data_IF_310913760390
#
_entry.id   IF_310913760390
#
_cell.length_a   1.000
_cell.length_b   1.000
_cell.length_c   1.000
_cell.angle_alpha   90.00
_cell.angle_beta   90.00
_cell.angle_gamma   90.00
#
_symmetry.space_group_name_H-M   'P 1'
#
loop_
_entity.id
_entity.type
_entity.pdbx_description
1 polymer ?
#
# COMPACT_ATOMS: atom_id res chain seq x y z
N UNK A 1 -57.59 -33.00 -18.72
CA UNK A 1 -57.89 -32.77 -20.09
C UNK A 1 -56.99 -32.58 -21.31
N UNK A 2 -57.29 -33.73 -22.14
CA UNK A 2 -58.09 -33.68 -23.34
C UNK A 2 -58.52 -35.00 -23.04
N UNK A 3 -59.50 -35.19 -24.06
CA UNK A 3 -60.38 -36.71 -23.95
C UNK A 3 -60.48 -37.10 -25.39
N UNK A 4 -59.94 -38.41 -25.68
CA UNK A 4 -60.89 -39.32 -26.53
C UNK A 4 -60.03 -39.01 -28.08
N UNK A 5 -60.22 -40.56 -28.63
CA UNK A 5 -61.42 -41.49 -28.92
C UNK A 5 -61.04 -42.76 -28.94
N UNK A 6 -61.56 -43.65 -28.84
CA UNK A 6 -62.21 -45.55 -28.75
C UNK A 6 -62.90 -45.51 -30.32
N UNK A 7 -62.04 -46.60 -30.99
CA UNK A 7 -62.61 -47.32 -32.16
C UNK A 7 -62.57 -48.53 -32.19
N UNK A 8 -63.33 -49.29 -32.22
CA UNK A 8 -64.72 -50.29 -32.25
C UNK A 8 -64.27 -50.54 -33.55
N UNK A 9 -64.75 -51.79 -34.22
CA UNK A 9 -65.44 -52.12 -35.43
C UNK A 9 -64.90 -52.34 -36.61
N UNK A 10 -64.00 -53.66 -36.81
CA UNK A 10 -64.31 -54.13 -38.09
C UNK A 10 -64.16 -56.03 -37.60
N UNK A 11 -64.92 -57.02 -37.45
CA UNK A 11 -64.56 -58.17 -37.69
C UNK A 11 -65.05 -58.23 -39.29
N UNK A 12 -64.21 -58.73 -39.97
CA UNK A 12 -64.53 -59.30 -41.12
C UNK A 12 -64.62 -61.11 -41.56
N UNK A 13 -65.65 -61.59 -41.33
CA UNK A 13 -65.74 -62.89 -41.81
C UNK A 13 -65.04 -63.28 -43.31
N UNK A 14 -64.59 -64.26 -43.50
CA UNK A 14 -64.95 -65.38 -44.92
C UNK A 14 -65.64 -66.71 -44.45
N UNK A 15 -66.14 -67.21 -44.18
CA UNK A 15 -67.26 -68.38 -44.41
C UNK A 15 -68.47 -67.85 -45.57
N UNK A 16 -68.11 -68.05 -46.80
CA UNK A 16 -69.23 -68.57 -47.46
C UNK A 16 -68.25 -69.67 -48.59
N UNK A 17 -68.61 -70.52 -48.10
CA UNK A 17 -68.89 -71.90 -49.38
C UNK A 17 -68.64 -71.85 -50.48
N UNK A 18 -67.85 -73.41 -51.46
CA UNK A 18 -68.61 -74.13 -51.91
C UNK A 18 -68.27 -75.20 -51.93
N UNK A 19 -68.79 -76.35 -51.78
CA UNK A 19 -68.88 -77.28 -51.81
C UNK A 19 -68.98 -78.06 -53.35
N UNK A 20 -67.61 -78.79 -53.68
CA UNK A 20 -67.35 -80.00 -54.80
C UNK A 20 -66.62 -81.07 -54.14
N UNK A 21 -68.12 -82.45 -53.54
CA UNK A 21 -68.24 -83.15 -53.37
C UNK A 21 -67.43 -83.87 -54.70
N UNK A 22 -66.35 -84.71 -54.98
CA UNK A 22 -66.39 -85.60 -55.66
C UNK A 22 -65.41 -86.51 -55.47
N UNK A 23 -66.35 -87.66 -54.74
CA UNK A 23 -66.02 -88.93 -54.92
C UNK A 23 -65.13 -89.34 -56.09
N UNK A 24 -63.67 -89.90 -56.67
CA UNK A 24 -63.31 -90.49 -57.63
C UNK A 24 -62.11 -91.08 -57.39
N UNK A 25 -62.19 -92.53 -57.06
CA UNK A 25 -60.53 -93.33 -56.98
C UNK A 25 -59.83 -93.18 -58.55
N UNK A 26 -60.23 -92.30 -59.07
CA UNK A 26 -59.51 -92.42 -60.10
C UNK A 26 -57.98 -92.65 -59.80
N UNK A 27 -57.09 -94.21 -60.40
CA UNK A 27 -55.65 -94.43 -60.23
C UNK A 27 -55.11 -93.07 -61.44
N UNK A 28 -55.04 -92.28 -60.89
CA UNK A 28 -54.18 -91.07 -62.11
C UNK A 28 -53.11 -91.74 -61.83
N UNK A 29 -53.06 -92.42 -63.24
CA UNK A 29 -51.23 -92.74 -63.47
C UNK A 29 -50.29 -91.28 -63.30
N UNK A 30 -50.01 -91.11 -62.59
CA UNK A 30 -48.74 -90.04 -62.23
C UNK A 30 -47.66 -90.57 -63.61
N UNK A 31 -48.14 -89.88 -64.58
CA UNK A 31 -47.29 -89.63 -65.85
C UNK A 31 -46.49 -88.48 -64.89
N UNK A 32 -45.39 -89.05 -64.77
CA UNK A 32 -44.23 -87.51 -64.21
C UNK A 32 -44.70 -86.55 -65.47
N UNK A 33 -45.32 -85.71 -65.28
CA UNK A 33 -45.15 -84.38 -66.60
C UNK A 33 -43.72 -84.26 -66.59
N UNK A 34 -42.80 -84.38 -67.88
CA UNK A 34 -41.94 -83.76 -68.09
C UNK A 34 -41.42 -82.59 -67.58
N UNK A 35 -40.73 -82.52 -66.38
CA UNK A 35 -40.47 -80.81 -66.34
C UNK A 35 -40.23 -80.03 -67.13
N UNK A 36 -41.52 -79.28 -66.96
CA UNK A 36 -41.76 -78.43 -68.44
C UNK A 36 -40.46 -77.18 -67.78
N UNK A 37 -39.67 -76.98 -68.91
CA UNK A 37 -38.52 -75.54 -68.78
C UNK A 37 -39.31 -74.61 -67.75
N UNK A 38 -40.25 -74.37 -68.24
CA UNK A 38 -41.49 -73.44 -67.51
C UNK A 38 -41.73 -73.47 -66.26
N UNK A 39 -41.73 -74.50 -65.52
CA UNK A 39 -42.00 -74.79 -64.40
C UNK A 39 -40.84 -74.46 -63.59
N UNK A 40 -39.67 -75.14 -64.45
CA UNK A 40 -38.27 -74.78 -63.24
C UNK A 40 -37.80 -73.23 -63.63
N UNK A 41 -38.31 -72.49 -65.03
CA UNK A 41 -37.88 -70.70 -64.54
C UNK A 41 -38.80 -70.54 -63.75
N UNK A 42 -40.15 -70.83 -63.56
CA UNK A 42 -41.24 -70.01 -62.75
C UNK A 42 -40.53 -70.06 -61.01
N UNK A 43 -40.02 -71.58 -60.75
CA UNK A 43 -39.44 -71.67 -59.53
C UNK A 43 -38.07 -70.93 -59.12
N UNK A 44 -37.04 -70.84 -60.30
CA UNK A 44 -36.06 -70.15 -60.03
C UNK A 44 -36.56 -68.65 -59.84
N UNK A 45 -37.41 -67.94 -60.83
CA UNK A 45 -37.64 -66.88 -60.25
C UNK A 45 -38.50 -66.36 -59.27
N UNK A 46 -39.11 -67.76 -58.41
CA UNK A 46 -40.05 -67.46 -57.30
C UNK A 46 -38.98 -67.79 -56.33
N UNK A 47 -37.79 -68.35 -56.28
CA UNK A 47 -36.52 -68.30 -55.45
C UNK A 47 -35.75 -67.39 -55.43
N UNK A 48 -35.55 -66.11 -56.76
CA UNK A 48 -34.72 -65.28 -56.77
C UNK A 48 -35.22 -64.02 -56.01
N UNK A 49 -36.43 -64.03 -56.48
CA UNK A 49 -37.79 -62.91 -55.69
C UNK A 49 -38.02 -62.97 -54.35
N UNK A 50 -37.79 -64.00 -53.87
CA UNK A 50 -38.12 -63.87 -52.29
C UNK A 50 -36.56 -63.91 -51.81
N UNK A 51 -35.46 -64.16 -52.30
CA UNK A 51 -33.88 -64.00 -52.11
C UNK A 51 -34.01 -62.20 -51.86
N UNK A 52 -34.44 -62.04 -53.06
CA UNK A 52 -34.45 -60.07 -53.03
C UNK A 52 -35.03 -59.37 -52.00
N UNK A 53 -36.48 -59.91 -51.89
CA UNK A 53 -37.50 -59.31 -50.59
C UNK A 53 -36.44 -59.38 -49.38
N UNK A 54 -35.95 -60.94 -49.28
CA UNK A 54 -35.52 -61.08 -47.33
C UNK A 54 -33.52 -60.50 -47.74
N UNK A 55 -33.27 -60.18 -48.82
CA UNK A 55 -31.99 -59.01 -48.66
C UNK A 55 -32.14 -58.04 -48.72
N UNK A 56 -33.60 -57.05 -49.17
CA UNK A 56 -34.02 -56.13 -48.65
C UNK A 56 -34.65 -55.69 -47.41
N UNK A 57 -34.94 -56.53 -46.92
CA UNK A 57 -35.71 -56.90 -45.82
C UNK A 57 -34.28 -56.88 -44.65
N UNK A 58 -33.34 -57.05 -44.80
CA UNK A 58 -31.72 -57.41 -44.41
C UNK A 58 -31.65 -56.25 -44.05
N UNK A 59 -31.08 -55.19 -45.37
CA UNK A 59 -30.99 -54.63 -45.96
C UNK A 59 -31.19 -53.26 -44.81
N UNK A 60 -32.89 -53.08 -45.13
CA UNK A 60 -33.38 -52.28 -44.32
C UNK A 60 -33.53 -52.07 -42.72
N UNK A 61 -33.77 -53.19 -42.49
CA UNK A 61 -33.26 -53.89 -40.93
C UNK A 61 -31.92 -53.43 -40.35
N UNK A 62 -31.00 -53.73 -40.91
CA UNK A 62 -29.63 -53.14 -41.06
C UNK A 62 -29.71 -51.70 -41.01
N UNK A 63 -30.09 -50.74 -41.69
CA UNK A 63 -29.99 -49.47 -41.91
C UNK A 63 -30.89 -48.61 -40.37
N UNK A 64 -32.23 -49.08 -40.63
CA UNK A 64 -32.75 -49.22 -39.21
C UNK A 64 -31.79 -49.44 -37.63
N UNK A 65 -31.13 -50.53 -37.57
CA UNK A 65 -30.15 -50.73 -36.28
C UNK A 65 -29.11 -49.47 -36.39
N UNK A 66 -28.78 -49.33 -37.28
CA UNK A 66 -27.37 -47.87 -37.63
C UNK A 66 -28.12 -47.03 -36.81
N UNK A 67 -29.28 -46.24 -37.32
CA UNK A 67 -30.06 -45.64 -37.01
C UNK A 67 -30.49 -45.17 -35.15
N UNK A 68 -30.53 -46.09 -35.02
CA UNK A 68 -31.05 -46.42 -33.98
C UNK A 68 -29.96 -46.52 -32.91
N UNK A 69 -28.48 -47.04 -33.31
CA UNK A 69 -27.44 -46.45 -32.74
C UNK A 69 -27.03 -45.57 -32.79
N UNK A 70 -27.34 -44.85 -33.48
CA UNK A 70 -26.71 -43.60 -34.09
C UNK A 70 -27.28 -42.10 -33.18
N UNK A 71 -28.55 -42.26 -32.80
CA UNK A 71 -29.65 -41.66 -32.08
C UNK A 71 -29.37 -41.94 -30.47
N UNK A 72 -29.21 -43.17 -30.23
CA UNK A 72 -28.50 -43.65 -29.02
C UNK A 72 -27.26 -42.46 -28.53
N UNK A 73 -26.66 -42.76 -29.29
CA UNK A 73 -25.19 -42.11 -29.27
C UNK A 73 -25.65 -40.57 -29.03
N UNK A 74 -26.19 -40.19 -30.25
CA UNK A 74 -26.44 -39.15 -29.61
C UNK A 74 -27.08 -37.96 -28.58
N UNK A 75 -28.15 -39.31 -28.04
CA UNK A 75 -28.54 -39.04 -26.96
C UNK A 75 -27.77 -38.70 -25.52
N UNK A 76 -27.01 -39.78 -26.18
CA UNK A 76 -25.42 -39.89 -25.11
C UNK A 76 -24.64 -38.47 -24.55
N UNK A 77 -24.36 -38.14 -25.77
CA UNK A 77 -23.64 -36.72 -26.13
C UNK A 77 -24.07 -35.55 -25.96
N UNK A 78 -25.57 -35.78 -25.75
CA UNK A 78 -26.42 -34.61 -25.04
C UNK A 78 -26.96 -34.38 -24.10
N UNK A 79 -26.43 -35.49 -23.21
CA UNK A 79 -26.28 -35.30 -21.96
C UNK A 79 -25.29 -34.99 -21.36
N UNK A 80 -24.36 -35.43 -22.25
CA UNK A 80 -23.17 -35.06 -21.57
C UNK A 80 -21.95 -33.18 -22.03
N UNK A 81 -23.08 -33.24 -23.04
CA UNK A 81 -23.27 -31.56 -22.66
C UNK A 81 -24.14 -30.82 -21.93
N UNK A 82 -25.26 -31.34 -21.71
CA UNK A 82 -25.97 -30.96 -20.92
C UNK A 82 -25.60 -30.65 -19.50
N UNK A 83 -24.99 -31.51 -18.59
CA UNK A 83 -23.85 -31.68 -17.59
C UNK A 83 -22.35 -30.99 -17.84
N UNK A 84 -21.93 -30.58 -18.79
CA UNK A 84 -20.75 -29.96 -18.84
C UNK A 84 -21.28 -28.31 -19.13
N UNK A 85 -22.66 -27.94 -19.60
CA UNK A 85 -23.04 -26.58 -19.40
C UNK A 85 -23.56 -26.40 -18.24
N UNK A 86 -24.31 -27.26 -17.56
CA UNK A 86 -24.53 -26.76 -15.79
C UNK A 86 -23.06 -26.75 -14.77
N UNK A 87 -22.51 -27.67 -15.19
CA UNK A 87 -20.55 -27.01 -14.27
C UNK A 87 -19.99 -25.79 -15.04
N UNK A 88 -20.32 -25.46 -16.37
CA UNK A 88 -20.17 -24.09 -16.86
C UNK A 88 -20.69 -23.17 -15.89
N UNK A 89 -21.85 -23.20 -16.23
CA UNK A 89 -22.84 -21.71 -15.19
C UNK A 89 -22.31 -22.07 -13.88
N UNK A 90 -21.77 -23.05 -13.08
CA UNK A 90 -21.80 -22.81 -11.57
C UNK A 90 -20.49 -22.05 -11.51
N UNK A 91 -19.15 -22.86 -12.49
CA UNK A 91 -18.01 -22.00 -12.48
C UNK A 91 -18.35 -20.55 -12.34
N UNK A 92 -19.19 -19.98 -13.43
CA UNK A 92 -19.21 -18.83 -14.20
C UNK A 92 -19.86 -18.21 -12.67
N UNK A 93 -20.41 -18.65 -11.96
CA UNK A 93 -21.34 -17.71 -10.72
C UNK A 93 -20.37 -17.90 -9.43
N UNK A 94 -19.21 -18.52 -9.23
CA UNK A 94 -18.27 -18.61 -8.10
C UNK A 94 -17.19 -17.43 -8.95
N UNK A 95 -16.74 -17.70 -9.61
CA UNK A 95 -15.81 -16.24 -10.50
C UNK A 95 -16.36 -15.25 -10.18
N UNK A 96 -17.73 -15.08 -10.52
CA UNK A 96 -18.50 -14.25 -10.06
C UNK A 96 -18.74 -13.49 -9.07
N UNK A 97 -18.78 -14.11 -7.92
CA UNK A 97 -18.85 -14.02 -6.27
C UNK A 97 -17.37 -13.66 -6.41
N UNK A 98 -16.05 -14.45 -6.37
CA UNK A 98 -15.23 -14.18 -5.82
C UNK A 98 -14.79 -13.17 -6.88
N UNK A 99 -15.28 -12.56 -7.67
CA UNK A 99 -14.89 -11.12 -8.30
C UNK A 99 -15.09 -10.10 -7.68
N UNK A 100 -16.58 -10.21 -7.10
CA UNK A 100 -17.49 -9.23 -6.08
C UNK A 100 -16.89 -8.88 -4.74
N UNK A 101 -15.91 -10.07 -4.52
CA UNK A 101 -14.98 -10.01 -2.91
C UNK A 101 -13.65 -9.52 -3.06
N UNK A 102 -12.96 -9.39 -4.21
CA UNK A 102 -11.77 -9.60 -4.44
C UNK A 102 -12.16 -7.45 -4.94
N UNK A 103 -12.96 -7.12 -5.93
CA UNK A 103 -13.48 -5.39 -5.77
C UNK A 103 -13.95 -5.06 -4.57
N UNK A 104 -14.65 -5.79 -3.75
CA UNK A 104 -14.36 -5.01 -2.20
C UNK A 104 -13.72 -4.54 -1.56
N UNK A 105 -12.37 -5.77 -1.33
CA UNK A 105 -11.29 -5.54 -1.16
C UNK A 105 -10.39 -4.80 -1.57
N UNK A 106 -10.47 -4.66 -2.78
CA UNK A 106 -9.86 -3.49 -3.12
C UNK A 106 -10.55 -2.03 -2.98
N UNK A 107 -11.60 -1.86 -2.95
CA UNK A 107 -12.16 -0.64 -2.59
C UNK A 107 -11.94 -0.32 -0.79
N UNK A 108 -11.39 -1.53 -0.46
CA UNK A 108 -11.40 -0.97 1.19
C UNK A 108 -10.15 -0.76 1.26
N UNK A 109 -8.68 -1.28 0.55
CA UNK A 109 -7.67 -1.00 0.30
C UNK A 109 -7.01 0.75 -0.29
N UNK A 110 -8.18 1.18 -1.47
CA UNK A 110 -7.81 2.24 -1.63
C UNK A 110 -8.49 3.74 -0.67
N UNK A 111 -9.27 3.47 0.40
CA UNK A 111 -9.65 4.37 1.36
C UNK A 111 -8.21 3.78 2.19
N UNK A 112 -7.92 2.66 2.34
CA UNK A 112 -6.90 2.88 3.33
C UNK A 112 -5.94 3.88 3.49
N UNK A 113 -5.45 3.98 1.62
CA UNK A 113 -4.28 4.14 1.26
C UNK A 113 -4.51 5.75 1.45
N UNK A 114 -6.01 6.22 0.85
CA UNK A 114 -6.07 7.62 1.31
C UNK A 114 -5.68 8.25 2.34
N UNK A 115 -6.05 7.32 3.62
CA UNK A 115 -5.95 7.95 5.02
C UNK A 115 -4.80 7.50 5.13
N UNK A 116 -3.83 6.53 4.82
CA UNK A 116 -2.23 6.79 5.09
C UNK A 116 -1.80 8.11 4.18
N UNK A 117 -2.08 8.45 3.43
CA UNK A 117 -1.60 9.14 2.55
C UNK A 117 -1.89 11.05 3.25
N UNK A 118 -2.99 11.17 3.94
CA UNK A 118 -3.57 12.01 4.40
C UNK A 118 -2.54 12.28 5.93
N UNK A 119 -2.63 11.20 6.68
CA UNK A 119 -1.71 10.94 8.02
C UNK A 119 -0.35 11.48 7.46
N UNK A 120 0.34 10.82 6.53
CA UNK A 120 1.89 11.01 6.12
C UNK A 120 1.76 12.95 5.87
N UNK A 121 0.76 13.50 4.92
CA UNK A 121 0.61 14.67 5.08
C UNK A 121 0.40 15.56 6.13
N UNK A 122 0.02 15.00 7.21
CA UNK A 122 -0.32 16.07 8.74
C UNK A 122 1.14 15.73 9.23
N UNK A 123 1.63 14.53 9.67
CA UNK A 123 3.14 14.20 9.87
C UNK A 123 4.11 15.29 9.65
N UNK A 124 4.08 15.61 8.25
CA UNK A 124 5.04 16.10 7.41
C UNK A 124 4.85 17.23 7.72
N UNK A 125 3.84 18.16 7.98
CA UNK A 125 3.36 19.44 8.25
C UNK A 125 3.82 19.58 10.06
N UNK A 126 3.91 18.70 10.80
CA UNK A 126 4.36 18.41 11.98
C UNK A 126 5.93 18.57 12.67
N UNK A 127 6.63 17.99 11.62
CA UNK A 127 7.61 17.96 11.39
C UNK A 127 8.46 19.21 10.89
N UNK A 128 7.72 19.98 9.98
CA UNK A 128 8.36 21.02 9.27
C UNK A 128 7.76 22.24 10.82
N UNK A 129 6.56 22.24 10.88
CA UNK A 129 6.81 23.05 12.38
C UNK A 129 7.75 22.81 13.52
N UNK A 130 7.62 21.76 13.54
CA UNK A 130 8.32 21.44 14.79
C UNK A 130 10.30 21.42 14.44
N UNK A 131 10.50 21.72 13.35
CA UNK A 131 11.98 22.43 12.58
C UNK A 131 11.95 23.78 12.65
N UNK A 132 10.98 24.55 12.37
CA UNK A 132 11.35 25.78 12.00
C UNK A 132 11.01 26.29 13.76
N UNK A 133 10.18 25.91 14.63
CA UNK A 133 10.55 26.18 15.96
C UNK A 133 11.84 25.73 16.70
N UNK A 134 12.85 24.83 15.92
CA UNK A 134 14.30 24.47 16.62
C UNK A 134 14.97 25.62 16.24
N UNK A 135 14.32 26.22 14.94
CA UNK A 135 15.83 27.20 14.69
C UNK A 135 15.39 28.17 14.73
N UNK A 136 14.43 28.59 15.55
CA UNK A 136 14.06 29.72 16.21
C UNK A 136 14.87 30.26 17.78
N UNK A 137 14.33 29.04 18.36
CA UNK A 137 14.68 28.87 19.77
C UNK A 137 16.29 28.66 19.61
N UNK A 138 17.08 27.85 18.48
CA UNK A 138 18.40 27.80 18.24
C UNK A 138 18.77 29.51 18.33
N UNK A 139 18.07 29.70 17.72
CA UNK A 139 18.29 31.63 17.36
C UNK A 139 18.13 32.14 18.70
N UNK A 140 17.04 32.32 19.45
CA UNK A 140 16.70 33.12 20.86
C UNK A 140 17.73 32.37 21.99
N UNK A 141 18.53 31.26 22.32
CA UNK A 141 19.78 31.11 22.55
C UNK A 141 20.86 31.62 21.91
N UNK A 142 21.59 31.75 21.10
CA UNK A 142 22.56 32.32 20.50
C UNK A 142 22.39 33.76 21.18
N UNK A 143 21.71 34.76 20.68
CA UNK A 143 21.25 35.94 21.20
C UNK A 143 21.09 36.06 22.45
N UNK A 144 21.27 35.06 23.55
CA UNK A 144 20.67 35.04 24.91
C UNK A 144 22.51 34.69 25.38
N UNK A 145 22.92 34.02 24.76
CA UNK A 145 24.55 33.92 25.39
C UNK A 145 25.15 35.17 24.22
N UNK A 146 25.17 35.81 23.55
CA UNK A 146 25.74 36.97 23.31
C UNK A 146 25.34 38.31 24.28
N UNK A 147 23.82 38.37 24.19
CA UNK A 147 23.99 39.47 25.66
C UNK A 147 24.69 39.27 26.90
N UNK A 148 24.71 38.13 27.30
CA UNK A 148 25.19 37.52 28.73
C UNK A 148 26.56 38.24 28.90
N UNK A 149 27.44 37.40 27.33
CA UNK A 149 28.66 37.85 27.18
C UNK A 149 28.88 39.41 27.16
N UNK A 150 27.84 40.05 26.63
CA UNK A 150 28.16 41.29 26.25
C UNK A 150 27.84 41.98 27.70
N UNK A 151 26.79 41.63 28.72
CA UNK A 151 26.79 42.28 29.72
C UNK A 151 28.06 42.03 31.03
N UNK A 152 28.31 40.54 30.80
CA UNK A 152 29.47 40.18 31.25
C UNK A 152 31.22 41.36 31.04
N UNK A 153 31.11 41.29 29.91
CA UNK A 153 32.16 41.93 29.38
C UNK A 153 32.50 43.93 30.03
N UNK A 154 30.90 43.87 30.08
CA UNK A 154 30.57 45.44 30.30
C UNK A 154 30.39 45.74 32.41
N UNK A 155 30.39 44.70 32.86
CA UNK A 155 30.37 44.51 34.09
C UNK A 155 31.81 44.72 34.38
N UNK A 156 33.00 43.42 33.84
CA UNK A 156 34.06 43.46 33.87
C UNK A 156 34.79 44.99 33.74
N UNK A 157 34.79 45.56 32.65
CA UNK A 157 35.12 46.96 32.45
C UNK A 157 34.99 48.27 33.50
N UNK A 158 33.62 48.12 33.95
CA UNK A 158 33.29 48.98 35.18
C UNK A 158 33.64 48.86 36.25
N UNK A 159 34.26 47.31 36.44
CA UNK A 159 34.90 46.90 37.97
C UNK A 159 36.52 47.27 37.77
N UNK A 160 37.02 46.98 36.70
CA UNK A 160 38.51 47.47 36.25
C UNK A 160 38.41 48.91 36.35
N UNK A 161 37.71 49.92 35.74
CA UNK A 161 37.83 51.43 35.90
C UNK A 161 37.57 52.23 37.87
N UNK A 162 36.91 51.18 38.18
CA UNK A 162 36.16 51.50 39.83
C UNK A 162 37.51 50.86 40.33
N UNK A 163 38.79 49.54 40.34
CA UNK A 163 39.94 49.79 41.01
C UNK A 163 40.66 50.47 40.61
N UNK A 164 40.79 51.08 39.67
CA UNK A 164 41.61 51.83 38.63
C UNK A 164 41.70 53.50 39.61
N UNK A 165 40.54 53.64 39.80
CA UNK A 165 40.33 55.35 40.70
C UNK A 165 40.25 54.86 42.12
N UNK A 166 39.77 53.76 42.61
CA UNK A 166 40.31 53.37 43.90
C UNK A 166 41.62 53.22 44.39
N UNK A 167 42.62 53.06 43.25
CA UNK A 167 44.21 52.64 43.35
C UNK A 167 45.10 54.60 43.32
N UNK A 168 44.09 54.82 42.34
CA UNK A 168 44.45 56.76 42.00
C UNK A 168 44.49 56.77 43.67
N UNK A 169 43.18 57.01 43.91
CA UNK A 169 42.90 57.74 45.32
C UNK A 169 43.60 56.96 46.69
N UNK A 170 44.01 55.72 46.34
CA UNK A 170 44.80 55.19 47.33
C UNK A 170 46.26 55.50 47.62
N UNK A 171 46.84 55.91 46.34
CA UNK A 171 48.22 56.86 45.83
C UNK A 171 48.02 58.20 46.52
N UNK A 172 47.02 58.95 46.22
CA UNK A 172 47.09 60.17 46.93
C UNK A 172 46.55 60.17 48.41
N UNK A 173 45.80 59.59 48.67
CA UNK A 173 46.13 59.25 50.32
C UNK A 173 47.60 58.97 51.16
N UNK A 174 48.23 58.10 50.45
CA UNK A 174 49.62 58.42 50.92
C UNK A 174 50.50 59.32 50.70
N UNK A 175 50.09 60.20 49.44
CA UNK A 175 51.48 60.77 49.56
C UNK A 175 50.53 62.09 50.71
N UNK A 176 49.06 62.34 50.52
CA UNK A 176 48.90 63.54 51.63
C UNK A 176 49.27 63.39 52.61
N UNK A 177 49.21 61.52 53.59
CA UNK A 177 49.98 61.12 54.89
C UNK A 177 51.22 61.29 55.07
N UNK A 178 51.90 61.10 53.68
CA UNK A 178 53.37 61.47 53.85
C UNK A 178 53.61 62.88 54.49
N UNK A 179 53.23 63.56 53.56
CA UNK A 179 53.65 65.10 53.24
C UNK A 179 52.75 65.42 55.12
N UNK A 180 52.17 64.88 55.51
CA UNK A 180 51.62 65.47 57.00
C UNK A 180 52.67 65.55 57.87
N UNK A 181 53.42 64.63 57.68
CA UNK A 181 54.48 64.25 58.74
C UNK A 181 55.59 65.19 59.03
N UNK A 182 56.27 65.81 57.79
CA UNK A 182 57.01 66.45 57.11
C UNK A 182 56.51 68.21 57.45
N UNK A 183 55.11 68.37 57.47
CA UNK A 183 54.20 69.82 58.13
C UNK A 183 54.36 69.86 59.24
N UNK A 184 54.50 68.48 60.26
CA UNK A 184 54.14 68.69 61.63
C UNK A 184 55.58 69.42 61.89
N UNK A 185 56.62 68.40 61.57
CA UNK A 185 58.13 68.48 61.87
C UNK A 185 58.46 69.97 61.24
N UNK A 186 58.29 70.36 60.00
CA UNK A 186 57.85 71.93 59.91
C UNK A 186 57.80 72.70 61.05
N UNK A 187 55.78 72.90 61.29
CA UNK A 187 56.11 73.83 62.57
C UNK A 187 56.25 73.73 63.86
N UNK A 188 56.85 72.14 64.08
CA UNK A 188 57.47 72.09 65.00
C UNK A 188 58.74 73.15 65.12
N UNK A 189 59.34 73.37 64.20
CA UNK A 189 60.71 74.34 64.08
C UNK A 189 60.38 75.45 64.07
N UNK A 190 59.14 76.10 63.74
CA UNK A 190 58.74 77.53 63.83
C UNK A 190 58.17 77.83 62.49
N UNK A 191 58.59 76.94 61.07
CA UNK A 191 58.72 77.41 60.21
C UNK A 191 56.92 77.27 59.08
N UNK A 192 56.76 78.69 59.13
CA UNK A 192 55.06 78.35 58.71
C UNK A 192 54.77 78.27 57.40
N UNK A 193 55.98 78.28 56.24
CA UNK A 193 55.61 77.61 54.75
C UNK A 193 56.36 76.81 54.28
N UNK A 194 56.31 75.38 53.97
CA UNK A 194 57.06 74.71 53.57
C UNK A 194 56.35 73.80 52.19
N UNK A 195 57.13 73.73 51.57
CA UNK A 195 56.76 72.93 50.14
C UNK A 195 58.02 71.95 49.80
N UNK A 196 57.58 71.01 49.14
CA UNK A 196 58.51 70.47 48.10
C UNK A 196 58.96 70.29 46.68
N UNK A 197 59.40 70.84 46.22
CA UNK A 197 60.06 71.16 44.56
C UNK A 197 61.69 70.30 44.37
N UNK A 198 61.17 69.90 42.90
CA UNK A 198 62.24 68.89 42.89
C UNK A 198 63.17 68.19 43.89
N UNK A 199 62.42 67.42 44.30
CA UNK A 199 63.31 66.71 45.65
C UNK A 199 63.77 67.55 46.67
N UNK A 200 63.66 69.22 46.93
CA UNK A 200 64.61 69.90 47.97
C UNK A 200 62.85 70.24 48.53
N UNK A 201 63.88 70.39 49.91
CA UNK A 201 62.70 70.66 51.22
C UNK A 201 62.79 72.42 50.81
N UNK A 202 61.88 73.25 50.57
CA UNK A 202 62.09 74.49 51.03
C UNK A 202 61.12 75.04 51.90
N UNK A 203 61.85 75.66 52.86
CA UNK A 203 61.02 76.19 54.23
C UNK A 203 61.22 77.61 54.50
N UNK A 204 60.22 78.46 54.92
CA UNK A 204 60.32 80.03 55.09
C UNK A 204 59.43 80.20 56.60
N UNK A 205 60.30 81.07 57.33
CA UNK A 205 59.49 81.08 58.76
C UNK A 205 58.66 82.15 58.82
N UNK A 206 58.61 83.15 58.39
CA UNK A 206 57.24 84.35 57.81
C UNK A 206 57.33 84.75 56.38
N UNK A 207 56.10 85.42 55.85
CA UNK A 207 56.35 86.09 54.46
C UNK A 207 57.59 86.65 54.32
N UNK A 208 57.99 87.65 55.05
CA UNK A 208 58.91 88.60 55.03
C UNK A 208 60.63 87.36 55.07
N UNK A 209 60.51 86.45 55.31
CA UNK A 209 62.07 85.94 55.33
C UNK A 209 62.23 84.89 54.22
N UNK A 210 63.39 85.26 53.60
CA UNK A 210 64.08 84.27 52.86
C UNK A 210 63.73 83.10 52.47
N UNK A 211 63.73 82.41 51.26
CA UNK A 211 63.44 81.09 50.99
C UNK A 211 64.79 80.16 51.73
N UNK A 212 64.64 78.98 52.43
CA UNK A 212 66.04 78.24 52.77
C UNK A 212 65.81 76.52 51.98
N UNK A 213 66.75 76.20 51.16
CA UNK A 213 66.62 74.71 51.09
C UNK A 213 67.06 73.95 52.32
N UNK A 214 66.55 72.60 52.51
CA UNK A 214 67.05 72.22 53.31
C UNK A 214 67.31 70.88 52.73
N UNK A 215 68.80 70.75 52.16
CA UNK A 215 69.18 69.13 51.46
C UNK A 215 69.80 68.60 52.62
N UNK A 216 69.42 67.13 52.93
CA UNK A 216 69.83 66.15 53.32
C UNK A 216 71.38 65.68 52.50
N UNK A 217 72.49 65.75 53.81
CA UNK A 217 73.79 65.48 53.12
C UNK A 217 73.92 64.11 52.95
N UNK A 218 73.85 62.87 51.90
CA UNK A 218 73.85 62.01 52.07
C UNK A 218 75.52 61.90 52.35
N UNK A 219 76.12 61.63 53.90
CA UNK A 219 77.54 60.88 53.76
C UNK A 219 77.30 59.14 53.84
N UNK A 220 78.93 59.57 53.41
CA UNK A 220 78.97 57.53 52.95
C UNK A 220 79.02 57.15 54.37
#
# INVERSE_FOLDING_TARGET
MIRSPDSKISKSNPDLCTSIETSTNVTQRKRKQPDCEFTQAIAVLSTELKKNIDDLRADKNNQFTNIIVNINNLREDFNTLSLTSALIQNKVKELRAEYVAIKKDMSQLDTKHDELSQTLTELKSTVNFGSDNYVDCERGLKELERNMNNQAASTVELLERKIDSLEQQAKQCNVEIGNMQERRAAMSNKFKFVWVRNATVLVKESEDSSTFAIRTRYGR
#
